data_IF_883316231459
#
_entry.id   IF_883316231459
#
_cell.length_a   1.000
_cell.length_b   1.000
_cell.length_c   1.000
_cell.angle_alpha   90.00
_cell.angle_beta   90.00
_cell.angle_gamma   90.00
#
_symmetry.space_group_name_H-M   'P 1'
#
loop_
_entity.id
_entity.type
_entity.pdbx_description
1 polymer ?
#
# COMPACT_ATOMS: atom_id res chain seq x y z
N UNK A 1 8.36 -45.05 -15.76
CA UNK A 1 7.04 -43.87 -15.52
C UNK A 1 7.69 -42.18 -14.73
N UNK A 2 7.97 -41.67 -15.89
CA UNK A 2 9.05 -40.19 -15.53
C UNK A 2 8.50 -38.75 -15.92
N UNK A 3 7.22 -39.09 -16.13
CA UNK A 3 6.23 -37.97 -17.03
C UNK A 3 5.61 -36.66 -16.38
N UNK A 4 6.24 -37.20 -14.81
CA UNK A 4 4.80 -35.93 -14.35
C UNK A 4 5.49 -34.96 -14.14
N UNK A 5 7.00 -34.19 -13.51
CA UNK A 5 7.99 -33.26 -13.61
C UNK A 5 8.40 -32.65 -14.82
N UNK A 6 7.76 -31.85 -15.38
CA UNK A 6 7.70 -31.18 -16.29
C UNK A 6 6.53 -30.05 -17.13
N UNK A 7 6.02 -29.18 -15.95
CA UNK A 7 5.17 -28.29 -15.94
C UNK A 7 5.05 -26.71 -15.30
N UNK A 8 5.98 -26.31 -14.24
CA UNK A 8 5.47 -25.37 -13.70
C UNK A 8 6.75 -24.00 -13.70
N UNK A 9 7.84 -24.99 -13.98
CA UNK A 9 8.97 -23.94 -13.46
C UNK A 9 9.30 -22.95 -14.34
N UNK A 10 8.51 -22.58 -15.52
CA UNK A 10 8.62 -20.91 -16.02
C UNK A 10 7.63 -20.62 -15.56
N UNK A 11 6.12 -20.96 -15.02
CA UNK A 11 5.02 -20.54 -14.46
C UNK A 11 5.44 -19.67 -13.45
N UNK A 12 6.71 -20.28 -12.21
CA UNK A 12 6.80 -19.60 -11.14
C UNK A 12 7.09 -18.30 -11.32
N UNK A 13 8.33 -18.74 -11.99
CA UNK A 13 9.46 -17.23 -12.58
C UNK A 13 8.66 -16.13 -12.82
N UNK A 14 7.73 -16.07 -13.72
CA UNK A 14 6.52 -15.36 -14.43
C UNK A 14 5.82 -14.64 -12.87
N UNK A 15 5.31 -15.60 -12.69
CA UNK A 15 4.29 -15.38 -11.16
C UNK A 15 5.07 -14.34 -10.15
N UNK A 16 6.17 -14.45 -10.04
CA UNK A 16 6.79 -13.50 -9.24
C UNK A 16 7.14 -11.97 -9.68
N UNK A 17 7.65 -12.15 -10.54
CA UNK A 17 7.80 -10.77 -11.51
C UNK A 17 6.25 -10.11 -11.36
N UNK A 18 5.35 -11.05 -11.76
CA UNK A 18 3.79 -10.05 -12.02
C UNK A 18 3.41 -9.76 -10.10
N UNK A 19 3.71 -10.71 -9.55
CA UNK A 19 3.42 -10.14 -8.09
C UNK A 19 4.28 -8.84 -7.49
N UNK A 20 5.86 -9.60 -7.83
CA UNK A 20 6.35 -7.47 -7.63
C UNK A 20 5.90 -7.13 -7.86
N UNK A 21 5.58 -6.60 -9.06
CA UNK A 21 4.77 -5.48 -10.07
C UNK A 21 3.36 -4.92 -9.27
N UNK A 22 2.26 -6.46 -8.51
CA UNK A 22 1.32 -5.83 -8.25
C UNK A 22 1.64 -5.17 -7.06
N UNK A 23 2.49 -5.50 -6.11
CA UNK A 23 2.73 -4.63 -4.61
C UNK A 23 3.36 -3.38 -4.90
N UNK A 24 4.87 -3.53 -6.07
CA UNK A 24 5.22 -1.97 -6.35
C UNK A 24 3.84 -0.62 -6.45
N UNK A 25 2.74 -1.54 -7.56
CA UNK A 25 1.73 -0.69 -8.28
C UNK A 25 0.64 -0.19 -7.11
N UNK A 26 0.20 -1.30 -6.55
CA UNK A 26 -0.83 -1.67 -6.14
C UNK A 26 -0.40 -1.03 -4.22
N UNK A 27 0.54 -2.03 -3.58
CA UNK A 27 0.49 -1.89 -1.83
C UNK A 27 1.21 -0.94 -1.49
N UNK A 28 2.12 -0.37 -2.37
CA UNK A 28 3.14 1.10 -1.99
C UNK A 28 2.12 2.16 -2.36
N UNK A 29 1.66 1.92 -3.56
CA UNK A 29 -0.03 3.57 -3.48
C UNK A 29 -0.66 3.18 -2.29
N UNK A 30 -0.98 2.13 -1.92
CA UNK A 30 -2.35 1.66 -0.79
C UNK A 30 -1.57 2.36 0.19
N UNK A 31 -0.95 2.10 0.93
CA UNK A 31 0.33 2.11 1.81
C UNK A 31 0.89 4.07 1.98
N UNK A 32 1.30 4.37 0.52
CA UNK A 32 1.47 5.54 0.71
C UNK A 32 0.02 6.77 1.17
N UNK A 33 -1.04 6.57 0.56
CA UNK A 33 -2.35 6.78 0.99
C UNK A 33 -2.53 7.06 2.28
N UNK A 34 -2.58 5.52 2.78
CA UNK A 34 -3.09 4.91 4.26
C UNK A 34 -2.41 6.15 5.26
N UNK A 35 -0.61 6.10 5.18
CA UNK A 35 0.10 6.86 5.80
C UNK A 35 0.40 8.51 5.62
N UNK A 36 -0.26 8.83 4.45
CA UNK A 36 -0.64 10.65 4.45
C UNK A 36 -1.75 10.48 4.80
N UNK A 37 -3.09 9.98 4.65
CA UNK A 37 -3.80 10.53 4.92
C UNK A 37 -3.95 10.00 6.65
N UNK A 38 -3.43 9.14 7.32
CA UNK A 38 -3.41 9.16 9.02
C UNK A 38 -2.57 9.83 9.25
N UNK A 39 -1.49 10.17 8.70
CA UNK A 39 -0.59 11.28 8.82
C UNK A 39 -1.64 13.04 9.22
N UNK A 40 -1.95 13.27 8.35
CA UNK A 40 -2.89 14.43 7.62
C UNK A 40 -4.12 14.60 8.78
N UNK A 41 -4.72 13.03 8.74
CA UNK A 41 -5.69 13.10 9.64
C UNK A 41 -5.51 13.52 11.42
N UNK A 42 -4.21 12.46 11.80
CA UNK A 42 -3.77 13.12 13.25
C UNK A 42 -3.49 14.04 13.23
N UNK A 43 -2.81 14.93 12.65
CA UNK A 43 -2.78 16.45 12.75
C UNK A 43 -3.81 17.18 12.78
N UNK A 44 -4.81 16.78 11.88
CA UNK A 44 -6.01 17.23 12.04
C UNK A 44 -6.85 17.04 13.55
N UNK A 45 -6.80 15.97 13.92
CA UNK A 45 -7.30 15.41 15.40
C UNK A 45 -6.48 15.93 16.77
N UNK A 46 -5.42 16.09 16.53
CA UNK A 46 -4.44 16.95 17.15
C UNK A 46 -5.10 18.57 17.02
N UNK A 47 -4.69 19.17 16.36
CA UNK A 47 -5.92 20.71 15.56
C UNK A 47 -7.11 20.65 16.69
N UNK A 48 -8.00 19.38 16.48
CA UNK A 48 -9.25 19.51 17.09
C UNK A 48 -9.40 19.15 18.58
N UNK A 49 -8.37 18.59 18.64
CA UNK A 49 -8.52 18.50 20.00
C UNK A 49 -7.65 19.48 20.89
N UNK A 50 -6.59 19.35 20.71
CA UNK A 50 -5.60 20.68 21.32
C UNK A 50 -5.58 21.64 21.06
N UNK A 51 -6.07 22.39 19.71
CA UNK A 51 -5.17 23.74 19.08
C UNK A 51 -7.22 24.47 19.38
N UNK A 52 -8.04 23.91 19.40
CA UNK A 52 -9.42 25.08 19.15
C UNK A 52 -9.79 24.45 17.25
N UNK A 53 -11.38 24.03 16.74
CA UNK A 53 -11.69 24.48 15.29
C UNK A 53 -10.48 24.86 14.40
N UNK A 54 -10.15 23.71 13.53
CA UNK A 54 -9.35 24.57 12.39
C UNK A 54 -10.39 25.75 11.80
N UNK A 55 -10.22 26.40 11.54
CA UNK A 55 -10.79 27.78 10.68
C UNK A 55 -11.14 28.88 11.15
N UNK A 56 -10.56 29.54 12.29
CA UNK A 56 -10.28 31.12 12.22
C UNK A 56 -8.70 31.71 12.11
N UNK A 57 -8.35 31.90 10.86
CA UNK A 57 -7.60 32.93 10.78
C UNK A 57 -7.73 33.94 9.84
N UNK A 58 -8.81 34.24 10.78
CA UNK A 58 -9.11 35.94 9.75
C UNK A 58 -10.55 36.20 10.60
#
# INVERSE_FOLDING_TARGET
>A
MSNAVKQNDGAERSSEWKAFLFITVVLFPILSVGVVGAYGFSVWIAQALFFGMPGHGG
#
